data_IF_264005760716
#
_entry.id   IF_264005760716
#
_cell.length_a   1.000
_cell.length_b   1.000
_cell.length_c   1.000
_cell.angle_alpha   90.00
_cell.angle_beta   90.00
_cell.angle_gamma   90.00
#
_symmetry.space_group_name_H-M   'P 1'
#
loop_
_entity.id
_entity.type
_entity.pdbx_description
1 polymer ?
#
# COMPACT_ATOMS: atom_id res chain seq x y z
N UNK A 1 -43.85 -16.69 12.91
CA UNK A 1 -42.85 -16.99 11.56
C UNK A 1 -41.61 -16.73 11.84
N UNK A 2 -40.76 -17.74 12.71
CA UNK A 2 -39.33 -17.13 12.32
C UNK A 2 -38.82 -16.77 10.95
N UNK A 3 -38.06 -15.41 11.03
CA UNK A 3 -37.33 -15.64 9.67
C UNK A 3 -36.10 -16.01 10.05
N UNK A 4 -35.63 -17.29 9.15
CA UNK A 4 -34.64 -17.78 8.14
C UNK A 4 -33.54 -16.99 8.44
N UNK A 5 -32.39 -16.80 8.98
CA UNK A 5 -31.52 -15.79 8.92
C UNK A 5 -30.65 -16.59 7.27
N UNK A 6 -30.62 -15.17 6.49
CA UNK A 6 -30.50 -14.95 5.18
C UNK A 6 -29.23 -16.34 5.11
N UNK A 7 -28.96 -16.97 3.93
CA UNK A 7 -27.66 -17.49 3.68
C UNK A 7 -26.38 -16.72 3.62
N UNK A 8 -25.29 -16.58 4.61
CA UNK A 8 -24.06 -15.91 4.72
C UNK A 8 -23.48 -15.93 3.49
N UNK A 9 -23.27 -14.49 2.59
CA UNK A 9 -22.68 -14.64 1.68
C UNK A 9 -21.06 -15.21 1.61
N UNK A 10 -21.19 -15.97 0.35
CA UNK A 10 -19.56 -16.84 0.75
C UNK A 10 -18.54 -16.15 -0.53
N UNK A 11 -17.97 -15.59 0.25
CA UNK A 11 -16.76 -15.06 -0.55
C UNK A 11 -16.34 -16.16 -1.49
N UNK A 12 -16.71 -15.54 -3.12
CA UNK A 12 -16.20 -16.84 -4.42
C UNK A 12 -14.94 -17.41 -4.14
N UNK A 13 -14.94 -18.73 -4.66
CA UNK A 13 -13.52 -19.60 -4.84
C UNK A 13 -11.92 -18.57 -5.33
N UNK A 14 -12.60 -17.89 -6.23
CA UNK A 14 -11.85 -17.10 -7.31
C UNK A 14 -11.08 -15.82 -6.65
N UNK A 15 -12.30 -14.90 -5.49
CA UNK A 15 -12.12 -14.18 -4.59
C UNK A 15 -10.50 -14.38 -3.86
N UNK A 16 -9.84 -13.24 -4.28
CA UNK A 16 -8.43 -13.03 -3.09
C UNK A 16 -8.18 -13.64 -1.94
N UNK A 17 -9.68 -13.07 -1.08
CA UNK A 17 -9.97 -13.45 0.34
C UNK A 17 -11.02 -14.21 0.77
N UNK A 18 -10.92 -15.11 -0.58
CA UNK A 18 -11.26 -16.50 0.36
C UNK A 18 -10.76 -17.72 0.88
N UNK A 19 -11.26 -18.32 1.84
CA UNK A 19 -10.63 -18.57 3.08
C UNK A 19 -9.54 -17.71 4.13
N UNK A 20 -9.33 -16.19 3.69
CA UNK A 20 -8.45 -15.98 4.40
C UNK A 20 -9.29 -15.15 5.36
N UNK A 21 -9.29 -15.79 6.73
CA UNK A 21 -9.70 -15.03 8.07
C UNK A 21 -8.88 -15.45 9.23
N UNK A 22 -8.93 -14.84 10.36
CA UNK A 22 -8.77 -15.13 11.62
C UNK A 22 -9.70 -15.71 12.67
N UNK A 23 -9.72 -16.44 13.25
CA UNK A 23 -10.65 -16.52 14.44
C UNK A 23 -10.14 -15.29 15.10
N UNK A 24 -11.48 -14.69 16.16
CA UNK A 24 -11.20 -14.20 17.57
C UNK A 24 -9.90 -14.38 18.44
N UNK A 25 -10.11 -15.63 18.73
CA UNK A 25 -9.33 -16.30 19.52
C UNK A 25 -7.55 -16.05 19.27
N UNK A 26 -7.80 -15.99 17.95
CA UNK A 26 -6.53 -16.00 17.04
C UNK A 26 -5.55 -14.62 17.31
N UNK A 27 -6.93 -13.28 16.76
CA UNK A 27 -6.46 -12.60 16.97
C UNK A 27 -6.40 -11.53 18.39
N UNK A 28 -7.15 -12.38 19.73
CA UNK A 28 -6.64 -11.85 20.86
C UNK A 28 -5.67 -12.44 21.27
N UNK A 29 -5.34 -13.88 20.88
CA UNK A 29 -3.68 -14.43 21.32
C UNK A 29 -2.17 -13.47 20.36
N UNK A 30 -2.56 -13.24 19.20
CA UNK A 30 -1.43 -12.30 18.86
C UNK A 30 -1.26 -10.73 19.81
N UNK A 31 -2.67 -10.21 20.03
CA UNK A 31 -2.70 -8.65 20.73
C UNK A 31 -2.47 -9.09 22.58
N UNK A 32 -3.00 -10.37 22.98
CA UNK A 32 -2.20 -10.42 23.97
C UNK A 32 -0.82 -10.44 24.17
N UNK A 33 -0.03 -11.17 23.06
CA UNK A 33 1.32 -11.56 22.93
C UNK A 33 1.77 -10.20 22.62
N UNK A 34 1.26 -9.49 21.87
CA UNK A 34 1.99 -8.27 21.35
C UNK A 34 2.01 -6.64 22.66
N UNK A 35 1.03 -6.85 23.34
CA UNK A 35 0.55 -6.11 24.23
C UNK A 35 0.06 -6.68 25.03
N UNK A 36 0.97 -7.05 26.18
CA UNK A 36 0.25 -8.09 27.55
C UNK A 36 -0.29 -7.15 28.34
N UNK A 37 -1.31 -7.25 28.82
CA UNK A 37 -2.47 -6.48 29.83
C UNK A 37 -3.36 -6.23 29.46
N UNK A 38 -3.47 -5.93 28.23
CA UNK A 38 -4.72 -4.60 27.27
C UNK A 38 -5.84 -5.74 27.05
N UNK A 39 -6.92 -4.71 27.38
CA UNK A 39 -8.04 -5.27 26.64
C UNK A 39 -8.77 -5.06 26.02
N UNK A 40 -8.87 -5.99 24.91
CA UNK A 40 -9.68 -6.05 24.00
C UNK A 40 -11.24 -5.48 23.89
N UNK A 41 -11.47 -4.25 23.55
CA UNK A 41 -12.88 -4.00 23.30
C UNK A 41 -13.60 -4.38 22.49
N UNK A 42 -13.36 -4.33 21.57
CA UNK A 42 -14.09 -4.95 20.13
C UNK A 42 -13.15 -5.25 19.03
N UNK A 43 -13.49 -6.70 18.51
CA UNK A 43 -12.79 -6.65 16.75
C UNK A 43 -14.18 -7.02 16.26
N UNK A 44 -14.04 -5.78 14.98
CA UNK A 44 -15.17 -6.09 13.92
C UNK A 44 -13.96 -6.13 12.66
N UNK A 45 -14.59 -7.17 11.67
CA UNK A 45 -14.22 -7.52 10.87
C UNK A 45 -14.97 -6.56 9.57
N UNK A 46 -14.30 -5.72 8.93
CA UNK A 46 -14.63 -5.18 7.26
C UNK A 46 -15.72 -6.20 6.57
N UNK A 47 -16.62 -5.77 6.31
CA UNK A 47 -18.00 -6.65 5.36
C UNK A 47 -17.22 -6.95 4.23
N UNK A 48 -18.03 -7.68 3.53
CA UNK A 48 -17.29 -8.52 2.56
C UNK A 48 -17.70 -7.60 1.25
N UNK A 49 -16.80 -7.48 0.20
CA UNK A 49 -16.61 -6.72 -1.25
C UNK A 49 -16.29 -5.47 -0.60
N UNK A 50 -15.66 -4.74 0.20
CA UNK A 50 -15.05 -3.62 0.66
C UNK A 50 -14.17 -3.29 0.68
N UNK A 51 -13.23 -4.88 0.74
CA UNK A 51 -11.79 -4.74 0.33
C UNK A 51 -11.07 -6.20 -0.42
N UNK A 52 -11.03 -6.05 -1.55
CA UNK A 52 -10.61 -7.02 -2.87
C UNK A 52 -9.22 -7.75 -1.98
N UNK A 53 -8.14 -7.39 -2.13
CA UNK A 53 -6.66 -7.87 -2.16
C UNK A 53 -6.62 -8.75 -0.16
N UNK A 54 -7.44 -7.34 0.62
CA UNK A 54 -7.11 -8.01 1.93
C UNK A 54 -8.08 -8.51 2.95
N UNK A 55 -7.73 -8.90 3.69
CA UNK A 55 -8.97 -9.01 4.87
C UNK A 55 -8.70 -8.39 5.74
N UNK A 56 -9.60 -7.39 6.22
CA UNK A 56 -9.06 -6.24 7.40
C UNK A 56 -10.16 -6.55 8.91
N UNK A 57 -9.70 -6.21 9.64
CA UNK A 57 -9.99 -6.13 10.86
C UNK A 57 -9.94 -4.51 11.84
N UNK A 58 -11.01 -3.95 12.13
CA UNK A 58 -11.02 -2.98 13.01
C UNK A 58 -10.92 -3.30 14.54
N UNK A 59 -9.42 -2.92 15.55
CA UNK A 59 -9.34 -3.49 17.29
C UNK A 59 -9.83 -2.35 17.59
N UNK A 60 -10.43 -2.29 18.49
CA UNK A 60 -10.65 -1.64 19.70
C UNK A 60 -10.04 -1.75 21.05
N UNK A 61 -8.64 -1.29 21.56
CA UNK A 61 -8.61 -1.50 23.19
C UNK A 61 -8.24 -0.79 23.70
N UNK A 62 -7.79 -1.21 24.78
CA UNK A 62 -7.89 -0.62 26.18
C UNK A 62 -6.02 -0.69 26.46
N UNK A 63 -4.97 -0.12 26.25
CA UNK A 63 -3.68 0.11 27.10
C UNK A 63 -3.59 0.80 28.41
N UNK A 64 -3.09 -0.41 29.26
CA UNK A 64 -2.93 0.28 30.85
C UNK A 64 -1.59 1.16 30.83
N UNK A 65 -2.19 2.06 32.17
CA UNK A 65 -1.23 3.20 32.23
C UNK A 65 0.28 2.94 32.10
N UNK A 66 1.01 2.08 32.58
CA UNK A 66 1.92 1.37 33.10
C UNK A 66 2.67 0.11 32.39
N UNK A 67 2.10 0.32 31.27
CA UNK A 67 2.09 -0.22 29.65
C UNK A 67 2.89 0.64 28.66
N UNK A 68 4.19 1.17 29.18
CA UNK A 68 4.63 1.97 27.96
C UNK A 68 5.23 1.92 26.56
N UNK A 69 4.04 1.69 25.46
CA UNK A 69 4.42 1.19 23.82
C UNK A 69 4.40 2.34 22.80
N UNK A 70 5.37 2.48 22.30
CA UNK A 70 5.44 2.94 21.44
C UNK A 70 4.44 3.04 20.04
N UNK A 71 3.80 4.36 19.58
CA UNK A 71 2.99 4.56 18.77
C UNK A 71 1.20 4.04 19.84
N UNK A 72 1.09 3.92 20.55
CA UNK A 72 -0.07 4.14 21.24
C UNK A 72 -0.30 4.55 23.00
N UNK A 73 -1.56 4.76 22.73
CA UNK A 73 -1.94 5.52 24.37
C UNK A 73 -2.12 5.19 24.89
N UNK A 74 -1.31 5.38 26.59
CA UNK A 74 -1.17 4.41 27.59
C UNK A 74 -2.19 4.99 28.01
N UNK A 75 -2.93 4.12 28.98
CA UNK A 75 -4.04 4.50 29.70
C UNK A 75 -5.20 4.88 28.99
N UNK A 76 -5.39 4.51 27.51
CA UNK A 76 -6.40 5.10 27.14
C UNK A 76 -7.17 3.63 25.79
N UNK A 77 -8.18 4.43 24.92
CA UNK A 77 -8.48 3.37 24.16
C UNK A 77 -7.61 3.38 22.77
N UNK A 78 -7.10 2.98 22.27
CA UNK A 78 -6.70 2.88 21.05
C UNK A 78 -7.42 2.15 19.70
N UNK A 79 -7.07 2.74 18.59
CA UNK A 79 -8.17 2.00 17.51
C UNK A 79 -6.99 1.46 16.38
N UNK A 80 -6.80 0.11 16.39
CA UNK A 80 -6.17 -0.55 15.35
C UNK A 80 -6.64 -1.33 14.31
N UNK A 81 -5.83 -1.50 13.40
CA UNK A 81 -5.85 -2.21 12.17
C UNK A 81 -5.49 -3.35 12.17
N UNK A 82 -5.98 -4.71 11.82
CA UNK A 82 -5.44 -5.68 11.53
C UNK A 82 -5.50 -6.05 10.17
N UNK A 83 -4.61 -6.22 9.11
CA UNK A 83 -4.93 -6.17 7.79
C UNK A 83 -3.81 -8.08 7.51
N UNK A 84 -4.61 -8.43 6.71
CA UNK A 84 -4.19 -9.68 6.51
C UNK A 84 -4.09 -9.91 4.53
N UNK A 85 -3.15 -10.65 4.00
CA UNK A 85 -2.73 -10.81 2.49
C UNK A 85 -4.35 -11.55 2.27
N UNK A 86 -4.44 -11.04 0.89
CA UNK A 86 -5.46 -11.92 0.11
C UNK A 86 -4.71 -13.82 -0.23
N UNK A 87 -4.59 -14.33 -0.75
CA UNK A 87 -4.12 -15.34 -0.69
C UNK A 87 -3.39 -15.90 -2.40
N UNK A 88 -3.43 -14.80 -3.12
CA UNK A 88 -2.76 -14.07 -4.21
C UNK A 88 -1.91 -12.99 -4.04
N UNK A 89 -1.33 -13.28 -2.70
CA UNK A 89 -0.51 -12.37 -2.08
C UNK A 89 0.39 -12.66 -1.44
N UNK A 90 1.65 -12.64 -1.27
CA UNK A 90 2.77 -13.44 -0.42
C UNK A 90 3.67 -12.22 0.58
N UNK A 91 4.39 -13.21 1.05
CA UNK A 91 5.04 -11.96 2.54
C UNK A 91 5.44 -10.42 1.71
N UNK A 92 6.11 -10.56 0.23
CA UNK A 92 6.41 -9.07 -0.13
C UNK A 92 5.72 -8.21 -0.33
N UNK A 93 4.11 -8.57 -0.04
CA UNK A 93 3.37 -7.41 -0.18
C UNK A 93 3.00 -6.91 0.95
N UNK A 94 3.52 -7.49 1.98
CA UNK A 94 3.14 -6.79 3.47
C UNK A 94 4.59 -6.43 3.91
N UNK A 95 5.96 -6.63 3.72
CA UNK A 95 7.20 -6.41 3.61
C UNK A 95 7.45 -4.44 2.67
N UNK A 96 6.71 -4.76 1.49
CA UNK A 96 6.75 -3.50 0.98
C UNK A 96 5.79 -2.40 1.86
N UNK A 97 4.83 -2.44 1.75
CA UNK A 97 3.23 -1.80 2.70
C UNK A 97 4.46 -1.05 3.92
N UNK A 98 4.85 -2.31 4.52
CA UNK A 98 5.95 -1.99 6.02
C UNK A 98 7.12 -0.97 5.71
N UNK A 99 7.99 -1.11 4.84
CA UNK A 99 8.70 -0.30 4.24
C UNK A 99 8.28 1.35 3.63
N UNK A 100 7.27 1.39 3.29
CA UNK A 100 6.57 2.38 2.64
C UNK A 100 6.19 3.06 3.71
N UNK A 101 5.69 2.53 4.66
CA UNK A 101 5.01 3.28 5.67
C UNK A 101 6.08 3.82 6.92
N UNK A 102 7.35 2.68 6.86
CA UNK A 102 8.21 3.57 7.57
C UNK A 102 9.06 4.33 7.01
N UNK A 103 9.20 4.50 6.07
CA UNK A 103 9.69 6.06 5.18
C UNK A 103 8.72 7.04 5.26
N UNK A 104 7.58 6.93 5.09
CA UNK A 104 6.41 8.07 5.28
C UNK A 104 6.82 8.53 6.73
N UNK A 105 6.43 7.69 8.05
CA UNK A 105 6.93 8.28 8.89
C UNK A 105 8.14 8.87 9.79
N UNK A 106 8.95 7.83 8.64
CA UNK A 106 10.60 9.09 9.10
C UNK A 106 10.37 10.29 8.23
N UNK A 107 10.20 10.55 7.04
CA UNK A 107 10.91 11.16 6.11
C UNK A 107 9.45 12.52 6.01
N UNK A 108 7.99 12.26 6.19
CA UNK A 108 7.34 13.02 6.06
C UNK A 108 5.89 12.78 7.57
N UNK A 109 6.24 12.91 8.65
CA UNK A 109 5.62 12.49 9.72
C UNK A 109 4.86 13.34 9.72
N UNK A 110 4.37 14.14 8.89
CA UNK A 110 2.94 15.37 9.12
C UNK A 110 1.96 14.47 8.13
N UNK A 111 2.48 13.85 7.20
CA UNK A 111 1.33 13.16 6.14
C UNK A 111 0.70 12.36 6.81
N UNK A 112 -0.99 12.14 7.19
CA UNK A 112 -1.69 11.23 8.14
C UNK A 112 -1.83 10.09 7.72
N UNK A 113 -0.47 9.17 8.13
CA UNK A 113 -0.72 7.87 7.65
C UNK A 113 -0.50 6.90 8.90
N UNK A 114 -0.87 5.60 8.12
CA UNK A 114 -1.13 4.45 9.16
C UNK A 114 0.65 4.16 10.02
N UNK A 115 0.62 3.89 11.18
CA UNK A 115 1.83 3.52 11.76
C UNK A 115 2.05 1.86 11.95
N UNK A 116 3.09 1.88 11.40
CA UNK A 116 3.41 0.39 11.80
C UNK A 116 3.42 -0.49 13.34
N UNK A 117 2.80 -1.36 13.53
CA UNK A 117 3.40 -1.07 15.20
C UNK A 117 3.77 -2.34 15.10
N UNK A 118 3.54 -3.86 14.38
CA UNK A 118 3.86 -5.53 13.98
C UNK A 118 3.45 -5.97 12.75
N UNK A 119 4.34 -6.70 12.52
CA UNK A 119 3.69 -7.41 11.07
C UNK A 119 4.34 -8.62 11.34
N UNK A 120 3.76 -9.71 10.39
CA UNK A 120 4.36 -11.31 10.30
C UNK A 120 4.10 -11.60 8.80
N UNK A 121 5.21 -12.57 8.45
CA UNK A 121 5.14 -13.17 6.66
C UNK A 121 4.20 -13.60 6.90
N UNK A 122 3.73 -14.64 7.96
CA UNK A 122 2.90 -15.52 8.03
C UNK A 122 3.90 -17.32 8.24
N UNK A 123 4.79 -16.72 9.10
CA UNK A 123 6.00 -17.56 9.61
C UNK A 123 5.17 -16.95 11.24
N UNK A 124 5.60 -18.05 12.19
CA UNK A 124 5.55 -18.07 13.54
C UNK A 124 6.41 -16.46 14.18
N UNK A 125 7.03 -15.87 13.45
CA UNK A 125 8.04 -15.18 13.98
C UNK A 125 7.21 -13.64 13.63
N UNK A 126 7.25 -13.03 14.47
CA UNK A 126 6.53 -11.41 14.55
C UNK A 126 8.11 -10.56 14.39
N UNK A 127 7.72 -9.38 13.84
CA UNK A 127 8.59 -8.07 13.87
C UNK A 127 7.45 -6.85 14.23
N UNK A 128 8.41 -6.62 15.36
CA UNK A 128 7.42 -4.83 16.36
C UNK A 128 8.00 -4.24 16.36
N UNK A 129 7.09 -2.83 16.64
CA UNK A 129 7.98 -1.86 17.64
C UNK A 129 7.24 -1.10 18.79
N UNK A 130 6.13 -2.59 19.32
CA UNK A 130 5.75 -1.97 20.56
C UNK A 130 6.71 -2.40 21.99
N UNK A 131 8.07 -1.58 21.80
CA UNK A 131 8.92 -1.33 22.80
C UNK A 131 8.37 -0.34 23.28
N UNK A 132 9.02 0.34 24.94
CA UNK A 132 9.12 1.77 25.03
C UNK A 132 9.65 3.09 24.39
N UNK A 133 10.25 2.45 23.12
CA UNK A 133 11.23 2.62 23.03
C UNK A 133 10.92 3.78 21.48
N UNK A 134 9.98 2.18 20.74
CA UNK A 134 10.22 2.29 19.12
C UNK A 134 10.89 1.20 18.78
N UNK A 135 11.88 0.84 19.64
CA UNK A 135 13.26 0.04 19.05
C UNK A 135 12.12 -1.66 18.24
N UNK A 136 12.89 -1.76 17.07
CA UNK A 136 12.85 -3.00 16.37
C UNK A 136 13.09 -4.44 17.83
N UNK A 137 11.48 -4.60 17.43
CA UNK A 137 12.22 -6.43 18.24
C UNK A 137 11.60 -7.34 17.48
N UNK A 138 12.53 -8.90 17.98
CA UNK A 138 11.86 -10.05 17.34
C UNK A 138 10.74 -10.63 18.49
N UNK A 139 9.46 -11.35 18.23
CA UNK A 139 8.94 -12.55 18.98
C UNK A 139 8.68 -13.64 18.17
N UNK A 140 8.40 -14.61 18.72
CA UNK A 140 7.83 -15.89 18.36
C UNK A 140 6.81 -15.66 18.90
N UNK A 141 5.60 -16.27 18.04
CA UNK A 141 3.89 -16.74 18.23
C UNK A 141 3.53 -17.72 17.64
N UNK A 142 2.98 -18.21 18.59
CA UNK A 142 2.53 -20.16 18.37
C UNK A 142 1.16 -19.50 17.87
N UNK A 143 0.92 -19.69 16.62
CA UNK A 143 -0.80 -19.22 16.52
C UNK A 143 -0.94 -20.72 16.03
N UNK A 144 -2.31 -21.18 16.79
CA UNK A 144 -3.22 -22.51 16.30
C UNK A 144 -3.12 -22.31 15.18
N UNK A 145 -3.22 -23.25 14.30
CA UNK A 145 -3.18 -23.03 12.61
C UNK A 145 -5.08 -23.74 12.61
N UNK A 146 -5.61 -23.39 11.73
CA UNK A 146 -7.06 -24.28 11.51
C UNK A 146 -6.50 -25.41 10.93
N UNK A 147 -7.28 -26.53 11.54
CA UNK A 147 -7.01 -27.76 11.32
C UNK A 147 -7.42 -28.00 9.33
N UNK A 148 -7.85 -27.16 8.76
CA UNK A 148 -8.08 -26.78 7.43
C UNK A 148 -7.14 -26.23 6.94
N UNK A 149 -5.79 -26.87 6.51
CA UNK A 149 -4.67 -26.99 5.07
C UNK A 149 -4.13 -25.67 5.28
N UNK A 150 -4.37 -24.29 5.90
CA UNK A 150 -4.68 -22.76 6.07
C UNK A 150 -3.00 -22.41 5.78
N UNK A 151 -2.19 -21.77 5.19
CA UNK A 151 -0.51 -21.29 4.60
C UNK A 151 -1.69 -20.07 5.77
N UNK A 152 -0.31 -19.52 7.09
CA UNK A 152 -0.72 -18.45 7.30
C UNK A 152 -0.47 -17.38 6.58
N UNK A 153 -1.43 -16.33 6.12
CA UNK A 153 -1.21 -15.02 4.94
C UNK A 153 -0.45 -14.35 6.21
N UNK A 154 0.26 -13.18 5.24
CA UNK A 154 1.45 -12.38 5.97
C UNK A 154 0.30 -11.71 6.61
N UNK A 155 0.60 -10.42 7.17
CA UNK A 155 -0.45 -9.65 8.29
C UNK A 155 0.68 -8.64 9.05
N UNK A 156 0.07 -7.47 8.61
CA UNK A 156 0.29 -6.03 9.57
C UNK A 156 -0.43 -5.68 10.44
N UNK A 157 -0.27 -5.32 11.55
CA UNK A 157 -0.75 -4.37 12.49
C UNK A 157 -0.45 -2.82 12.90
N UNK A 158 -1.34 -2.13 12.15
CA UNK A 158 -1.21 -1.08 11.94
C UNK A 158 -1.90 0.36 13.20
N UNK A 159 -2.18 1.29 13.37
CA UNK A 159 -2.87 2.85 13.48
C UNK A 159 -4.00 2.51 12.71
N UNK A 160 -5.34 2.97 13.58
CA UNK A 160 -6.22 3.19 12.64
C UNK A 160 -6.52 4.80 12.62
N UNK A 161 -6.80 5.19 11.54
CA UNK A 161 -7.00 6.96 11.61
C UNK A 161 -7.84 7.29 11.51
N UNK A 162 -8.54 8.28 12.38
CA UNK A 162 -10.32 8.68 12.29
C UNK A 162 -10.02 9.28 10.94
N UNK A 163 -11.81 9.14 10.80
CA UNK A 163 -12.46 9.65 9.44
C UNK A 163 -13.10 8.82 8.64
N UNK A 164 -14.01 9.57 7.79
CA UNK A 164 -14.91 8.94 6.91
C UNK A 164 -14.20 8.97 5.27
N UNK A 165 -13.76 7.49 4.54
CA UNK A 165 -14.11 7.62 3.36
C UNK A 165 -14.28 8.84 1.98
N UNK A 166 -13.74 10.13 1.90
CA UNK A 166 -13.93 10.68 1.31
C UNK A 166 -15.40 10.05 -0.14
N UNK A 167 -14.90 9.25 -0.73
CA UNK A 167 -15.86 8.34 -1.86
C UNK A 167 -16.71 8.34 -1.31
N UNK A 168 -17.63 8.50 0.28
CA UNK A 168 -18.58 8.33 0.86
C UNK A 168 -19.61 9.58 1.28
N UNK A 169 -18.65 10.83 0.57
CA UNK A 169 -18.99 11.99 0.83
C UNK A 169 -19.97 13.02 -0.52
N UNK A 170 -20.71 13.14 0.27
CA UNK A 170 -21.11 14.36 -1.09
C UNK A 170 -20.76 15.86 -0.76
N UNK A 171 -19.63 16.32 -1.36
CA UNK A 171 -19.13 17.76 -0.69
C UNK A 171 -19.62 18.50 -2.35
N UNK A 172 -19.72 20.12 -1.83
CA UNK A 172 -19.67 21.15 -2.77
C UNK A 172 -18.67 21.32 -3.61
N UNK A 173 -18.97 21.92 -4.33
CA UNK A 173 -17.46 22.73 -5.46
C UNK A 173 -16.98 22.98 -4.86
N UNK A 174 -16.99 23.63 -3.68
CA UNK A 174 -16.14 24.76 -3.14
C UNK A 174 -14.88 24.13 -2.51
N UNK A 175 -16.08 23.48 -1.43
CA UNK A 175 -15.36 21.81 -0.56
C UNK A 175 -14.30 20.76 -1.03
N UNK A 176 -14.77 20.68 -2.47
CA UNK A 176 -13.96 19.77 -3.59
C UNK A 176 -12.71 20.63 -4.12
N UNK A 177 -12.56 21.60 -3.99
CA UNK A 177 -11.38 22.07 -4.50
C UNK A 177 -10.21 22.37 -3.51
N UNK A 178 -11.12 22.76 -2.17
CA UNK A 178 -10.18 22.79 -0.73
C UNK A 178 -9.47 21.30 -0.54
N UNK A 179 -10.36 19.94 -0.34
CA UNK A 179 -10.06 19.11 -0.75
C UNK A 179 -9.10 18.47 -1.49
N UNK A 180 -9.21 19.46 -2.88
CA UNK A 180 -8.03 18.82 -3.95
C UNK A 180 -6.86 19.24 -3.24
N UNK A 181 -6.68 20.63 -3.07
CA UNK A 181 -5.37 21.49 -2.44
C UNK A 181 -4.68 20.78 -1.44
N UNK A 182 -5.81 20.33 -0.42
CA UNK A 182 -4.89 19.64 0.65
C UNK A 182 -4.23 18.20 0.28
N UNK A 183 -4.82 17.78 -0.83
CA UNK A 183 -4.35 16.21 -1.04
C UNK A 183 -2.67 16.68 -2.10
N UNK A 184 -2.81 17.54 -3.07
CA UNK A 184 -1.80 18.36 -3.63
C UNK A 184 -0.62 18.12 -2.46
N UNK A 185 -0.72 19.43 -1.37
CA UNK A 185 0.30 19.81 -0.60
C UNK A 185 0.62 18.37 -0.03
N UNK A 186 -0.31 17.40 0.74
CA UNK A 186 0.51 15.86 1.03
C UNK A 186 1.36 15.12 0.31
N UNK A 187 0.67 15.29 -1.49
CA UNK A 187 1.49 14.27 -2.37
C UNK A 187 2.55 15.14 -2.67
N UNK A 188 2.50 16.49 -2.58
CA UNK A 188 3.69 17.19 -2.98
C UNK A 188 5.11 17.13 -1.59
N UNK A 189 4.53 17.00 -0.50
CA UNK A 189 5.55 17.19 0.70
C UNK A 189 5.97 15.53 1.05
N UNK A 190 5.36 14.24 0.93
CA UNK A 190 5.83 13.11 0.55
C UNK A 190 7.00 12.79 -0.40
N UNK A 191 6.31 13.15 -1.72
CA UNK A 191 7.71 13.45 -2.93
C UNK A 191 8.48 14.15 -2.90
N UNK A 192 8.91 15.32 -2.20
CA UNK A 192 9.61 16.17 -1.80
C UNK A 192 11.08 15.63 -0.87
N UNK A 193 9.78 15.08 0.69
CA UNK A 193 10.96 14.97 1.83
C UNK A 193 11.14 13.31 1.50
N UNK A 194 10.58 12.21 0.91
CA UNK A 194 11.22 11.07 1.06
C UNK A 194 12.72 11.45 -0.31
N UNK A 195 14.20 10.56 0.37
CA UNK A 195 14.51 10.50 -1.08
C UNK A 195 14.29 9.65 -1.87
N UNK A 196 14.98 10.57 -3.31
CA UNK A 196 14.85 9.66 -4.64
C UNK A 196 15.48 8.38 -4.58
N UNK A 197 14.91 7.48 -5.37
CA UNK A 197 15.44 6.07 -5.42
C UNK A 197 15.86 5.81 -6.44
N UNK A 198 16.90 4.87 -6.63
CA UNK A 198 18.27 4.36 -7.88
C UNK A 198 17.54 3.53 -8.39
N UNK A 199 16.31 2.83 -8.12
CA UNK A 199 15.91 1.80 -8.94
C UNK A 199 14.14 2.10 -8.72
N UNK A 200 13.69 1.22 -9.63
CA UNK A 200 11.93 1.64 -9.94
C UNK A 200 11.82 0.22 -9.00
N UNK A 201 10.26 0.28 -8.47
CA UNK A 201 9.77 -0.77 -7.67
C UNK A 201 9.30 -0.69 -6.10
N UNK A 202 8.81 -1.93 -5.79
CA UNK A 202 8.25 -1.97 -4.36
C UNK A 202 9.71 -2.40 -3.59
N UNK A 203 9.48 -2.21 -2.32
CA UNK A 203 10.30 -2.55 -1.68
C UNK A 203 10.53 -3.54 -0.44
N UNK A 204 11.66 -3.65 0.01
CA UNK A 204 11.28 -4.77 0.82
C UNK A 204 12.33 -4.47 2.19
N UNK A 205 11.86 -4.83 3.81
CA UNK A 205 12.47 -4.65 4.66
C UNK A 205 13.12 -5.96 5.68
N UNK A 206 13.68 -5.66 6.33
CA UNK A 206 14.60 -6.81 7.22
C UNK A 206 15.46 -5.94 8.41
N UNK A 207 15.67 -7.18 9.58
CA UNK A 207 16.88 -6.88 10.50
C UNK A 207 17.69 -6.11 9.78
N UNK A 208 19.26 -4.98 10.10
CA UNK A 208 20.35 -4.79 9.67
C UNK A 208 21.06 -6.17 10.17
N UNK A 209 21.28 -7.34 9.22
CA UNK A 209 22.66 -8.05 9.58
C UNK A 209 23.92 -7.12 9.36
N UNK A 210 24.49 -7.36 10.24
CA UNK A 210 26.49 -6.97 10.00
C UNK A 210 26.74 -6.85 9.03
N UNK A 211 26.87 -7.16 7.73
CA UNK A 211 27.33 -7.07 6.39
C UNK A 211 27.31 -5.20 6.04
N UNK A 212 28.48 -5.21 5.38
CA UNK A 212 28.48 -3.85 4.46
C UNK A 212 26.70 -3.34 3.97
N UNK A 213 26.06 -2.22 4.58
CA UNK A 213 24.95 -1.54 3.43
C UNK A 213 25.74 -1.44 2.37
N UNK A 214 24.83 -1.94 1.03
CA UNK A 214 24.56 -1.67 0.14
C UNK A 214 24.67 0.27 -0.03
N UNK A 215 25.16 -0.04 -1.08
CA UNK A 215 24.87 1.62 -1.57
C UNK A 215 23.57 2.11 -1.83
N UNK A 216 22.36 0.86 -1.88
CA UNK A 216 20.93 1.05 -2.05
C UNK A 216 20.08 0.81 -1.42
N UNK A 217 20.76 0.75 -0.12
CA UNK A 217 19.89 0.32 1.21
C UNK A 217 19.33 1.35 2.21
N UNK A 218 18.63 1.84 2.88
CA UNK A 218 18.29 2.73 3.62
C UNK A 218 18.25 1.92 5.09
N UNK A 219 18.77 1.99 5.99
CA UNK A 219 18.11 1.84 7.61
C UNK A 219 16.92 2.99 8.13
N UNK A 220 16.34 2.91 8.28
CA UNK A 220 14.86 3.44 9.20
C UNK A 220 14.44 3.29 10.12
N UNK A 221 14.13 2.94 11.38
CA UNK A 221 13.32 3.09 12.33
C UNK A 221 13.99 1.46 13.09
N UNK A 222 15.11 0.97 13.02
CA UNK A 222 15.55 -0.11 13.01
C UNK A 222 15.52 -1.50 11.82
N UNK A 223 15.01 -0.51 10.97
CA UNK A 223 15.00 -1.52 9.15
C UNK A 223 15.87 -1.24 8.63
N UNK A 224 16.47 -2.34 8.07
CA UNK A 224 17.28 -2.37 6.50
C UNK A 224 16.08 -2.04 5.00
N UNK A 225 16.09 -1.13 4.67
CA UNK A 225 15.05 -0.98 3.88
C UNK A 225 15.55 -0.91 2.43
N UNK A 226 15.61 -2.07 1.31
CA UNK A 226 16.07 -1.95 -0.12
C UNK A 226 15.40 -2.40 -0.76
N UNK A 227 15.48 -2.16 -2.41
CA UNK A 227 14.68 -2.66 -3.42
C UNK A 227 14.04 -3.96 -3.57
N UNK A 228 13.01 -4.23 -3.76
CA UNK A 228 12.57 -5.80 -4.03
C UNK A 228 12.60 -6.28 -5.03
N UNK A 229 13.35 -7.26 -5.73
CA UNK A 229 13.09 -7.82 -6.54
C UNK A 229 11.55 -8.37 -7.40
N UNK A 230 10.48 -8.41 -6.59
CA UNK A 230 9.42 -8.43 -6.63
C UNK A 230 8.58 -7.41 -6.80
N UNK A 231 7.58 -7.11 -8.02
CA UNK A 231 6.76 -6.11 -7.78
C UNK A 231 5.21 -6.71 -8.21
N UNK A 232 4.57 -7.65 -7.10
CA UNK A 232 3.02 -8.28 -6.90
C UNK A 232 2.29 -6.98 -7.74
N UNK A 233 2.04 -6.40 -7.57
CA UNK A 233 0.98 -5.37 -8.00
C UNK A 233 1.08 -5.40 -9.60
N UNK A 234 1.97 -5.90 -10.35
CA UNK A 234 2.13 -5.55 -11.36
C UNK A 234 2.71 -7.19 -12.05
N UNK A 235 2.59 -7.81 -11.13
CA UNK A 235 3.08 -9.31 -11.48
C UNK A 235 4.54 -9.19 -12.26
N UNK A 236 5.38 -8.57 -11.83
CA UNK A 236 6.44 -8.33 -12.00
C UNK A 236 7.44 -9.33 -11.34
N UNK A 237 9.05 -10.02 -11.58
CA UNK A 237 9.68 -10.48 -10.68
C UNK A 237 10.71 -9.98 -11.92
N UNK A 238 11.42 -8.80 -11.32
CA UNK A 238 12.94 -8.68 -11.46
C UNK A 238 14.27 -9.35 -11.56
N UNK A 239 15.17 -9.61 -12.35
CA UNK A 239 15.93 -10.67 -12.45
C UNK A 239 17.54 -9.65 -11.65
N UNK A 240 17.34 -8.23 -11.99
CA UNK A 240 18.19 -6.97 -11.82
C UNK A 240 17.56 -5.85 -11.29
N UNK A 241 17.80 -4.59 -10.54
CA UNK A 241 17.68 -3.53 -10.04
C UNK A 241 17.15 -2.61 -11.61
N UNK A 242 15.71 -2.50 -11.37
CA UNK A 242 15.49 -1.32 -12.63
C UNK A 242 15.54 0.03 -12.71
N UNK A 243 16.67 0.56 -13.20
CA UNK A 243 17.73 1.68 -13.29
C UNK A 243 17.22 2.94 -13.81
N UNK A 244 16.40 2.18 -15.04
CA UNK A 244 15.58 3.56 -15.97
C UNK A 244 14.25 3.36 -16.25
N UNK A 245 13.48 4.24 -16.72
CA UNK A 245 12.56 4.70 -17.43
C UNK A 245 12.29 3.34 -18.09
N UNK A 246 12.71 3.47 -19.26
CA UNK A 246 13.31 2.55 -20.12
C UNK A 246 12.78 1.04 -20.01
N UNK A 247 13.93 0.84 -19.15
CA UNK A 247 13.80 -0.94 -18.24
C UNK A 247 12.47 -1.16 -17.63
N UNK A 248 12.24 -0.15 -16.96
CA UNK A 248 10.81 0.20 -16.34
C UNK A 248 9.58 -0.03 -17.00
N UNK A 249 9.30 0.37 -18.31
CA UNK A 249 8.39 -0.30 -19.25
C UNK A 249 8.68 -1.02 -19.79
N UNK A 250 9.99 -1.64 -20.41
CA UNK A 250 10.24 -2.78 -20.75
C UNK A 250 9.84 -4.18 -20.31
N UNK A 251 10.04 -4.19 -18.92
CA UNK A 251 9.87 -5.25 -17.95
C UNK A 251 8.53 -5.71 -17.63
N UNK A 252 7.44 -4.29 -17.62
CA UNK A 252 6.13 -4.26 -17.65
C UNK A 252 5.60 -4.71 -18.84
N UNK A 253 6.08 -4.37 -19.59
CA UNK A 253 5.50 -4.97 -20.76
C UNK A 253 6.00 -6.58 -21.54
N UNK A 254 6.67 -6.65 -20.76
CA UNK A 254 7.10 -8.37 -20.99
C UNK A 254 6.61 -9.15 -20.46
N UNK A 255 6.21 -8.91 -19.06
CA UNK A 255 5.30 -9.49 -18.04
C UNK A 255 3.98 -9.86 -18.91
N UNK A 256 3.45 -8.63 -19.38
CA UNK A 256 1.97 -8.38 -20.12
C UNK A 256 1.97 -9.56 -21.51
N UNK A 257 3.33 -9.35 -22.25
CA UNK A 257 3.72 -10.25 -23.14
C UNK A 257 3.78 -11.69 -22.79
N UNK A 258 4.24 -11.83 -21.81
CA UNK A 258 4.39 -13.29 -21.35
C UNK A 258 3.13 -13.76 -20.72
N UNK A 259 2.45 -13.23 -19.95
CA UNK A 259 1.14 -13.51 -19.52
C UNK A 259 0.01 -13.84 -21.08
N UNK A 260 0.51 -12.85 -22.29
CA UNK A 260 -0.79 -13.14 -23.20
C UNK A 260 -0.64 -14.43 -24.06
N UNK A 261 1.19 -14.88 -24.29
CA UNK A 261 1.67 -16.10 -24.23
C UNK A 261 1.17 -17.51 -23.72
N UNK A 262 0.91 -17.32 -22.03
CA UNK A 262 1.03 -18.37 -21.35
C UNK A 262 -0.78 -18.33 -21.10
N UNK A 263 -1.22 -17.81 -20.68
CA UNK A 263 -2.63 -17.76 -20.61
C UNK A 263 -3.43 -18.21 -21.97
N UNK A 264 -3.99 -19.30 -21.40
CA UNK A 264 -5.21 -19.80 -22.72
C UNK A 264 -6.57 -18.95 -22.81
N UNK A 265 -6.78 -18.25 -21.74
CA UNK A 265 -7.74 -17.05 -22.25
C UNK A 265 -7.54 -16.24 -23.61
N UNK A 266 -6.33 -15.77 -23.87
CA UNK A 266 -5.60 -14.88 -24.59
C UNK A 266 -5.20 -15.83 -26.20
N UNK A 267 -5.15 -17.11 -25.96
CA UNK A 267 -5.60 -17.80 -27.13
C UNK A 267 -5.43 -16.65 -29.02
N UNK A 268 -6.19 -16.25 -28.89
CA UNK A 268 -7.32 -15.85 -30.04
C UNK A 268 -6.57 -14.27 -30.17
N UNK A 269 -5.63 -13.80 -28.93
CA UNK A 269 -4.70 -12.42 -29.46
C UNK A 269 -3.17 -12.66 -29.63
N UNK A 270 -3.04 -14.13 -29.70
CA UNK A 270 -1.54 -14.67 -29.76
C UNK A 270 -0.69 -13.73 -30.74
N UNK A 271 -1.55 -13.13 -31.86
CA UNK A 271 -0.92 -13.28 -33.01
C UNK A 271 -0.33 -11.60 -33.37
N UNK A 272 -1.02 -11.37 -31.99
CA UNK A 272 -0.55 -9.44 -31.30
C UNK A 272 0.80 -9.95 -31.16
N UNK A 273 1.75 -10.80 -30.99
CA UNK A 273 2.83 -11.26 -29.82
C UNK A 273 4.21 -10.40 -31.33
N UNK A 274 3.85 -10.50 -32.03
CA UNK A 274 5.25 -10.09 -33.49
C UNK A 274 5.21 -8.12 -33.28
N UNK A 275 4.04 -7.37 -33.30
CA UNK A 275 3.98 -6.70 -32.96
C UNK A 275 3.83 -5.96 -31.56
N UNK A 276 3.61 -6.67 -30.42
CA UNK A 276 4.47 -5.68 -29.30
C UNK A 276 6.02 -6.24 -29.17
N UNK A 277 6.78 -6.96 -29.58
CA UNK A 277 8.36 -6.89 -29.82
C UNK A 277 8.46 -5.57 -30.69
N UNK A 278 8.21 -5.34 -31.79
CA UNK A 278 8.70 -4.95 -32.61
C UNK A 278 8.27 -3.09 -32.14
N UNK A 279 7.43 -2.67 -31.38
CA UNK A 279 7.00 -2.30 -30.36
C UNK A 279 7.89 -1.45 -29.20
N UNK A 280 8.30 -2.68 -28.53
CA UNK A 280 9.18 -2.73 -27.32
C UNK A 280 10.60 -2.30 -27.83
N UNK A 281 11.18 -3.05 -28.93
CA UNK A 281 12.62 -2.88 -29.60
C UNK A 281 12.72 -1.76 -30.26
N UNK A 282 11.64 -0.93 -31.58
CA UNK A 282 12.07 0.24 -32.32
C UNK A 282 10.85 1.47 -31.57
N UNK A 283 10.05 1.18 -30.94
CA UNK A 283 9.10 2.59 -31.31
C UNK A 283 9.21 2.76 -29.27
N UNK A 284 9.27 2.13 -27.90
CA UNK A 284 9.58 2.39 -26.85
C UNK A 284 10.89 3.26 -26.45
N UNK A 285 11.33 3.09 -27.08
CA UNK A 285 13.14 3.64 -26.69
C UNK A 285 12.52 4.91 -27.35
N UNK A 286 11.71 5.34 -28.37
CA UNK A 286 11.85 6.69 -28.88
C UNK A 286 10.84 7.67 -28.13
N UNK A 287 10.03 6.70 -27.03
CA UNK A 287 9.00 7.77 -26.78
C UNK A 287 10.09 8.60 -25.32
N UNK A 288 9.43 9.89 -25.28
CA UNK A 288 10.16 10.82 -24.08
C UNK A 288 9.75 10.19 -22.62
N UNK A 289 8.95 9.31 -22.48
CA UNK A 289 9.18 9.00 -20.90
C UNK A 289 10.00 7.63 -20.98
N UNK A 290 10.69 7.18 -21.65
CA UNK A 290 11.62 6.28 -21.73
C UNK A 290 12.66 6.88 -21.72
N UNK A 291 13.46 8.22 -22.36
CA UNK A 291 14.28 8.87 -22.17
C UNK A 291 14.51 10.24 -21.34
N UNK A 292 13.78 9.54 -20.18
CA UNK A 292 14.00 11.08 -18.91
C UNK A 292 15.30 11.43 -18.10
N UNK A 293 15.77 12.02 -18.56
CA UNK A 293 17.04 11.97 -17.85
C UNK A 293 17.69 12.33 -17.13
N UNK A 294 16.57 12.51 -16.29
CA UNK A 294 16.71 12.63 -14.57
C UNK A 294 15.88 10.63 -14.04
N UNK A 295 16.84 9.81 -14.25
CA UNK A 295 16.99 8.71 -14.15
C UNK A 295 16.56 7.99 -12.36
N UNK A 296 15.73 9.01 -12.04
CA UNK A 296 15.29 8.87 -10.56
C UNK A 296 14.06 8.74 -10.03
N UNK A 297 13.54 7.52 -9.24
CA UNK A 297 12.15 7.18 -9.40
C UNK A 297 11.72 7.89 -8.15
N UNK A 298 10.78 8.03 -7.80
CA UNK A 298 9.99 9.02 -6.66
C UNK A 298 8.69 8.08 -6.17
N UNK A 299 8.61 8.43 -4.60
CA UNK A 299 7.76 7.42 -4.19
C UNK A 299 6.69 7.88 -3.78
N UNK A 300 5.22 6.94 -4.65
CA UNK A 300 4.35 6.79 -5.01
C UNK A 300 3.53 5.90 -4.23
N UNK A 301 2.48 6.98 -4.21
CA UNK A 301 0.93 5.88 -3.40
C UNK A 301 0.86 4.63 -4.38
N UNK A 302 -0.04 4.70 -5.96
CA UNK A 302 -0.02 3.99 -6.83
C UNK A 302 -0.79 3.46 -7.15
N UNK A 303 -1.92 3.74 -5.46
CA UNK A 303 -3.49 3.45 -5.82
C UNK A 303 -4.39 5.05 -4.54
N UNK A 304 -3.40 5.88 -5.28
CA UNK A 304 -4.43 7.01 -4.71
C UNK A 304 -5.54 7.08 -5.19
N UNK A 305 -6.81 7.15 -4.57
CA UNK A 305 -8.20 7.03 -4.77
C UNK A 305 -9.23 7.59 -3.58
N UNK A 306 -9.83 8.33 -4.14
CA UNK A 306 -11.44 9.01 -2.99
C UNK A 306 -11.37 7.83 -1.63
N UNK A 307 -11.56 6.50 -1.86
CA UNK A 307 -11.92 5.57 -1.36
C UNK A 307 -10.51 5.16 -0.05
N UNK A 308 -9.15 5.89 -0.13
CA UNK A 308 -8.20 5.48 0.58
C UNK A 308 -8.09 6.99 1.25
N UNK A 309 -8.36 7.83 1.18
CA UNK A 309 -8.27 9.25 1.20
C UNK A 309 -9.34 9.69 2.76
N UNK A 310 -8.88 9.63 4.02
CA UNK A 310 -9.92 9.49 4.84
C UNK A 310 -10.17 11.64 5.47
N UNK A 311 -11.73 11.73 5.37
CA UNK A 311 -12.23 13.20 6.07
C UNK A 311 -12.60 13.49 7.69
N UNK A 312 -12.06 14.55 8.20
CA UNK A 312 -12.40 14.64 9.18
C UNK A 312 -14.17 14.20 9.44
N UNK A 313 -14.50 14.35 11.04
CA UNK A 313 -16.22 14.68 10.94
C UNK A 313 -16.75 15.75 10.08
N UNK A 314 -16.15 16.62 10.70
CA UNK A 314 -16.93 18.13 9.90
C UNK A 314 -16.33 18.59 8.03
N UNK A 315 -16.16 17.68 7.81
CA UNK A 315 -15.51 17.27 6.31
C UNK A 315 -14.92 18.16 5.78
N UNK A 316 -13.72 19.13 6.60
CA UNK A 316 -13.27 19.95 5.94
C UNK A 316 -11.48 19.86 6.01
N UNK A 317 -11.21 18.35 7.16
CA UNK A 317 -9.84 18.37 6.82
C UNK A 317 -9.50 16.86 6.55
N UNK A 318 -8.53 16.74 5.50
CA UNK A 318 -8.17 15.46 5.51
C UNK A 318 -7.34 15.02 6.81
N UNK A 319 -7.70 13.80 7.36
CA UNK A 319 -7.28 12.52 8.31
C UNK A 319 -6.54 12.02 8.41
N UNK A 320 -6.38 11.17 7.56
CA UNK A 320 -5.58 9.90 6.74
C UNK A 320 -5.72 9.78 5.38
N UNK A 321 -4.49 9.20 5.02
CA UNK A 321 -4.31 8.32 3.69
C UNK A 321 -4.19 6.79 3.94
N UNK A 322 -4.45 6.03 3.17
CA UNK A 322 -4.71 4.88 3.57
C UNK A 322 -4.59 3.82 2.38
N UNK A 323 -3.38 2.58 2.82
CA UNK A 323 -3.69 1.37 1.31
C UNK A 323 -1.97 1.67 0.88
N UNK A 324 -1.43 1.79 1.59
CA UNK A 324 0.46 1.91 0.27
C UNK A 324 0.43 0.54 0.12
N UNK A 325 -0.37 -0.46 -0.04
CA UNK A 325 0.21 -2.06 -0.36
C UNK A 325 0.85 -1.88 -1.83
N UNK A 326 0.61 -0.78 -2.76
CA UNK A 326 1.44 -0.92 -4.13
C UNK A 326 2.32 0.20 -3.87
N UNK A 327 2.71 1.17 -3.20
CA UNK A 327 3.33 1.92 -3.46
C UNK A 327 5.07 1.53 -3.22
N UNK A 328 5.73 2.52 -3.48
CA UNK A 328 6.85 2.29 -4.01
C UNK A 328 7.62 3.17 -4.68
N UNK A 329 8.70 3.31 -5.51
CA UNK A 329 9.23 4.59 -6.35
C UNK A 329 9.21 3.80 -7.53
N UNK A 330 8.39 4.92 -8.66
CA UNK A 330 8.29 4.54 -9.65
C UNK A 330 8.23 6.09 -10.24
N UNK A 331 8.56 5.80 -11.90
CA UNK A 331 8.39 7.11 -13.15
C UNK A 331 7.28 8.18 -12.38
N UNK A 332 7.54 9.32 -12.17
CA UNK A 332 6.94 10.57 -11.61
C UNK A 332 5.15 10.47 -11.88
N UNK A 333 4.95 10.48 -13.19
CA UNK A 333 3.84 10.44 -13.98
C UNK A 333 2.71 9.02 -13.23
N UNK A 334 3.60 8.20 -12.71
CA UNK A 334 3.19 6.86 -12.44
C UNK A 334 1.97 6.42 -11.02
N UNK A 335 2.16 7.57 -10.44
CA UNK A 335 0.86 8.25 -9.60
C UNK A 335 -0.53 8.52 -9.94
N UNK A 336 -0.38 8.93 -11.33
CA UNK A 336 -1.60 9.61 -11.81
C UNK A 336 -2.18 8.82 -12.79
N UNK A 337 -1.55 7.29 -13.52
CA UNK A 337 -1.52 6.42 -14.28
C UNK A 337 -3.01 5.64 -13.94
N UNK A 338 -2.88 5.56 -12.20
CA UNK A 338 -4.13 4.43 -11.68
C UNK A 338 -5.46 5.26 -12.17
N UNK A 339 -5.38 6.91 -12.07
CA UNK A 339 -6.76 7.82 -12.29
C UNK A 339 -7.28 7.56 -13.36
N UNK A 340 -6.21 7.67 -14.76
CA UNK A 340 -6.54 7.53 -15.83
C UNK A 340 -7.09 5.93 -16.52
N UNK A 341 -6.69 4.87 -16.14
CA UNK A 341 -6.85 3.92 -16.41
C UNK A 341 -7.94 2.70 -15.86
N UNK A 342 -7.70 2.58 -14.38
CA UNK A 342 -8.02 1.92 -13.74
C UNK A 342 -9.10 2.43 -13.22
N UNK A 343 -8.91 3.63 -12.80
CA UNK A 343 -9.92 4.30 -11.80
C UNK A 343 -10.40 5.42 -12.67
N UNK A 344 -10.50 5.67 -13.65
CA UNK A 344 -11.25 6.46 -14.52
C UNK A 344 -12.82 7.34 -13.98
N UNK A 345 -12.56 7.89 -13.36
CA UNK A 345 -14.29 8.72 -12.80
C UNK A 345 -14.12 8.76 -11.64
N UNK A 346 -13.61 8.16 -10.90
CA UNK A 346 -13.39 7.96 -9.67
C UNK A 346 -13.29 9.44 -8.91
N UNK A 347 -12.58 10.24 -9.43
CA UNK A 347 -12.45 11.40 -8.48
C UNK A 347 -13.29 12.60 -9.11
N UNK A 348 -14.19 13.58 -8.21
CA UNK A 348 -14.72 14.63 -9.01
C UNK A 348 -13.95 15.65 -9.65
N UNK A 349 -14.56 16.31 -10.28
CA UNK A 349 -13.90 16.67 -11.74
C UNK A 349 -12.85 18.36 -11.06
N UNK A 350 -13.81 18.71 -10.04
CA UNK A 350 -13.56 19.96 -9.60
C UNK A 350 -12.64 19.60 -8.62
N UNK A 351 -12.29 18.67 -7.85
CA UNK A 351 -11.30 17.96 -6.94
C UNK A 351 -10.16 18.09 -8.03
N UNK A 352 -10.42 16.93 -8.85
CA UNK A 352 -8.85 16.45 -9.30
C UNK A 352 -8.57 17.91 -10.47
N UNK A 353 -9.21 18.64 -10.86
CA UNK A 353 -8.64 19.42 -11.87
C UNK A 353 -7.69 20.66 -10.54
N UNK A 354 -8.35 20.91 -9.16
CA UNK A 354 -8.03 21.33 -8.03
C UNK A 354 -6.44 20.97 -7.73
N UNK A 355 -6.10 19.79 -7.26
CA UNK A 355 -5.26 19.03 -7.15
C UNK A 355 -4.12 18.79 -8.25
N UNK A 356 -4.44 19.15 -9.39
CA UNK A 356 -3.42 18.93 -10.25
C UNK A 356 -2.89 20.11 -10.56
N UNK A 357 -3.66 21.19 -10.63
CA UNK A 357 -3.17 22.54 -10.23
C UNK A 357 -2.67 22.86 -9.16
N UNK A 358 -2.92 22.47 -8.16
CA UNK A 358 -1.77 22.80 -7.17
C UNK A 358 -0.45 22.40 -7.19
N UNK A 359 -0.58 20.95 -7.61
CA UNK A 359 0.72 20.09 -7.98
C UNK A 359 1.30 20.76 -9.06
N UNK A 360 0.96 21.57 -9.80
CA UNK A 360 1.99 22.32 -11.14
C UNK A 360 2.31 23.56 -10.18
N UNK A 361 1.46 24.09 -9.94
CA UNK A 361 2.09 25.63 -8.93
C UNK A 361 3.06 25.26 -7.54
N UNK A 362 3.32 23.43 -7.28
CA UNK A 362 4.78 22.86 -6.58
C UNK A 362 5.65 22.86 -7.34
N UNK A 363 5.60 22.98 -8.94
CA UNK A 363 6.62 22.16 -9.47
C UNK A 363 6.38 20.85 -9.88
N UNK A 364 5.09 20.27 -9.85
CA UNK A 364 5.60 19.02 -10.01
C UNK A 364 5.42 18.33 -11.66
N UNK A 365 5.21 17.65 -12.13
CA UNK A 365 5.13 17.18 -13.57
C UNK A 365 3.40 16.35 -13.38
N UNK A 366 2.68 16.94 -14.25
CA UNK A 366 1.08 16.48 -13.87
C UNK A 366 0.60 15.89 -15.33
N UNK A 367 -0.34 15.33 -15.48
CA UNK A 367 -0.76 14.82 -16.93
C UNK A 367 -1.70 15.99 -17.46
N UNK A 368 -1.86 16.89 -16.66
CA UNK A 368 -2.77 17.83 -17.29
C UNK A 368 -2.58 18.41 -18.89
N UNK A 369 -1.41 18.77 -18.98
CA UNK A 369 -1.24 19.11 -20.12
C UNK A 369 -0.51 18.37 -21.10
N UNK A 370 -1.08 16.65 -21.24
CA UNK A 370 -1.19 15.51 -21.68
C UNK A 370 0.68 15.16 -21.47
N UNK A 371 0.79 14.00 -22.13
CA UNK A 371 2.29 13.57 -22.92
C UNK A 371 2.96 14.59 -23.64
N UNK A 372 2.14 15.53 -24.69
CA UNK A 372 2.44 15.98 -25.53
C UNK A 372 3.34 17.87 -25.42
N UNK A 373 3.91 18.01 -24.22
CA UNK A 373 4.60 18.55 -23.83
C UNK A 373 5.73 18.47 -23.19
N UNK A 374 6.44 17.44 -22.75
CA UNK A 374 7.10 17.38 -22.19
C UNK A 374 8.34 16.78 -23.27
N UNK A 375 8.92 17.50 -24.12
CA UNK A 375 9.51 17.37 -25.39
C UNK A 375 10.45 18.62 -24.86
#
# INVERSE_FOLDING_TARGET
>A
MESTPSPRETTPETHPTHGVHLSNETIISIINSLIPGSHILAINSLEHGKSFNNRIYFLKIHVPDDLLLHGLHNGAVNYLVLKLNGKFFDETNSKNEVSCLSLLEHFAPDVPSPRVLAWSDGDSSVLHRLTATGSLATKELEISRPEDNGQLHGWILMTRLPGVPLSTLDLDTDELKVVGEQLADMVYRWRHSLPAWASAGNLQCGLPHGKKQDSSSLEVAGLLISPSPNMPGFGVKAVAPIVSPLQYYRVKLEARLQKLQDLDVFTENRHLTPLFREFMDIQLPKLGISNAENSRFFFTHYDLSPRNVLMSADHTEITGIVDFEFSGFFPELDEFVNDSVANAGDWPDALYDAYLSRLEDCGMNTPRRGIREQV
#
